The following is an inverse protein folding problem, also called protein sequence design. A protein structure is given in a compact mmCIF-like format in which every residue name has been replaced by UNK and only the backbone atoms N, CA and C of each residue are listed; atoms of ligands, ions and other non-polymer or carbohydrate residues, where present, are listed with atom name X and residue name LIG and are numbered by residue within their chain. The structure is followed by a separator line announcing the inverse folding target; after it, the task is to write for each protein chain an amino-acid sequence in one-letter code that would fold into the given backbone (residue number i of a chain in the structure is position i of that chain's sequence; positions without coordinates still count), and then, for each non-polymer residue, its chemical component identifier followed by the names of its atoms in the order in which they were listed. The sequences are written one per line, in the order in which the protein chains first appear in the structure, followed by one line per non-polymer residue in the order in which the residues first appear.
data_IF_221537619382
#
_entry.id   IF_221537619382
#
_cell.length_a   1.000
_cell.length_b   1.000
_cell.length_c   1.000
_cell.angle_alpha   90.00
_cell.angle_beta   90.00
_cell.angle_gamma   90.00
#
_symmetry.space_group_name_H-M   'P 1'
#
loop_
_entity.id
_entity.type
_entity.pdbx_description
1 polymer ?
#
# COMPACT_ATOMS: atom_id res chain seq x y z
N UNK A 1 -21.11 -0.26 9.70
CA UNK A 1 -20.81 -1.63 9.70
C UNK A 1 -20.81 -2.22 10.75
N UNK A 2 -20.95 -2.48 11.72
CA UNK A 2 -21.23 -3.17 13.37
C UNK A 2 -22.55 -2.92 12.90
N UNK A 3 -23.06 -1.58 13.29
CA UNK A 3 -24.61 -1.18 13.96
C UNK A 3 -25.32 -1.49 12.52
N UNK A 4 -25.05 -2.11 12.00
CA UNK A 4 -25.90 -2.35 10.37
C UNK A 4 -25.70 -3.71 10.34
N UNK A 5 -25.32 -4.15 10.89
CA UNK A 5 -24.96 -5.48 10.35
C UNK A 5 -23.95 -6.03 8.93
N UNK A 6 -23.90 -4.89 8.43
CA UNK A 6 -22.86 -5.15 6.64
C UNK A 6 -21.68 -5.55 7.19
N UNK A 7 -21.56 -6.34 6.24
CA UNK A 7 -19.66 -6.96 5.85
C UNK A 7 -19.48 -5.72 5.59
N UNK A 8 -17.52 -5.77 5.38
CA UNK A 8 -16.94 -4.85 4.59
C UNK A 8 -15.73 -5.18 4.95
N UNK A 9 -15.03 -4.47 4.14
CA UNK A 9 -13.34 -4.45 3.81
C UNK A 9 -12.82 -3.14 4.18
N UNK A 10 -11.79 -2.89 4.93
CA UNK A 10 -11.01 -1.88 5.02
C UNK A 10 -10.18 -1.99 4.06
N UNK A 11 -9.41 -1.28 3.36
CA UNK A 11 -8.16 -1.02 2.91
C UNK A 11 -6.96 0.35 3.27
N UNK A 12 -5.93 0.03 3.89
CA UNK A 12 -5.22 1.22 4.12
C UNK A 12 -3.88 1.17 3.26
N UNK A 13 -3.97 2.44 2.99
CA UNK A 13 -2.78 2.57 1.85
C UNK A 13 -1.74 3.22 2.48
N UNK A 14 -0.10 2.13 2.67
CA UNK A 14 1.21 2.14 3.61
C UNK A 14 1.68 2.53 2.66
N UNK A 15 3.07 1.89 2.44
CA UNK A 15 4.07 2.92 1.63
C UNK A 15 5.58 1.49 1.79
N UNK A 16 5.88 1.24 0.73
CA UNK A 16 7.65 1.00 0.55
C UNK A 16 8.38 1.68 1.64
N UNK A 17 8.73 3.15 2.21
CA UNK A 17 8.83 3.22 3.36
C UNK A 17 8.38 3.11 4.68
N UNK A 18 7.58 2.22 5.05
CA UNK A 18 7.06 1.67 5.99
C UNK A 18 8.23 1.04 7.08
N UNK A 19 9.17 0.32 6.64
CA UNK A 19 10.41 -0.36 7.32
C UNK A 19 11.75 0.61 7.41
N UNK A 20 11.27 2.26 6.40
CA UNK A 20 12.32 3.06 7.14
C UNK A 20 12.93 3.32 6.05
N UNK A 21 12.85 5.10 5.88
CA UNK A 21 13.62 5.55 4.66
C UNK A 21 14.16 6.78 4.46
N UNK A 22 15.36 6.61 4.75
CA UNK A 22 16.29 8.25 4.98
C UNK A 22 15.33 9.38 5.01
N UNK A 23 15.34 10.20 6.06
CA UNK A 23 15.00 11.65 5.71
C UNK A 23 13.18 11.40 6.11
N UNK A 24 12.84 10.71 6.30
CA UNK A 24 11.21 10.30 6.32
C UNK A 24 10.43 9.84 7.68
N UNK A 25 11.58 10.22 8.53
CA UNK A 25 11.22 9.71 10.16
C UNK A 25 9.45 9.78 10.24
N UNK A 26 8.43 10.96 10.20
CA UNK A 26 7.28 10.88 10.54
C UNK A 26 6.39 10.18 9.20
N UNK A 27 7.25 10.15 7.77
CA UNK A 27 6.07 9.53 6.66
C UNK A 27 6.35 7.72 7.36
N UNK A 28 7.35 7.28 6.99
CA UNK A 28 7.95 5.92 7.74
C UNK A 28 7.20 5.28 8.52
N UNK A 29 7.04 6.26 10.00
CA UNK A 29 5.86 5.82 11.23
C UNK A 29 4.47 5.76 11.01
N UNK A 30 3.97 7.33 10.21
CA UNK A 30 2.58 6.90 9.83
C UNK A 30 2.35 5.82 8.89
N UNK A 31 3.10 5.26 8.12
CA UNK A 31 2.84 4.09 7.34
C UNK A 31 3.02 3.09 7.65
N UNK A 32 3.79 2.76 8.71
CA UNK A 32 3.90 1.58 9.54
C UNK A 32 3.38 1.26 10.21
N UNK A 33 2.25 2.48 10.87
CA UNK A 33 1.61 2.20 11.61
C UNK A 33 0.02 1.95 10.52
N UNK A 34 -0.38 2.74 9.81
CA UNK A 34 -1.43 1.88 8.92
C UNK A 34 -1.41 0.79 8.85
N UNK A 35 -0.55 0.04 8.73
CA UNK A 35 -0.41 -1.22 8.03
C UNK A 35 -0.11 -2.12 9.24
N UNK A 36 -0.30 -2.11 10.43
CA UNK A 36 -0.15 -2.44 11.80
C UNK A 36 -1.94 -2.33 12.60
N UNK A 37 -1.79 -0.76 12.41
CA UNK A 37 -3.76 -0.65 12.34
C UNK A 37 -4.61 -1.97 11.77
N UNK A 38 -4.38 -2.33 10.35
CA UNK A 38 -4.88 -3.07 9.34
C UNK A 38 -4.86 -4.73 9.70
N UNK A 39 -3.45 -4.71 10.34
CA UNK A 39 -3.53 -6.35 11.19
C UNK A 39 -4.66 -5.89 12.61
N UNK A 40 -4.65 -5.14 13.34
CA UNK A 40 -5.55 -5.14 14.43
C UNK A 40 -6.63 -5.42 14.19
N UNK A 41 -7.34 -4.95 13.52
CA UNK A 41 -8.68 -4.32 13.01
C UNK A 41 -8.65 -5.77 12.36
N UNK A 42 -8.04 -6.58 11.43
CA UNK A 42 -8.38 -7.88 11.12
C UNK A 42 -8.82 -8.89 12.27
N UNK A 43 -7.99 -8.82 13.32
CA UNK A 43 -8.39 -9.49 14.48
C UNK A 43 -9.54 -9.38 14.88
N UNK A 44 -9.71 -7.96 15.51
CA UNK A 44 -10.60 -7.16 15.90
C UNK A 44 -12.41 -7.45 15.35
N UNK A 45 -11.94 -7.06 13.93
CA UNK A 45 -13.30 -6.51 13.42
C UNK A 45 -13.80 -8.28 12.87
N UNK A 46 -13.30 -8.89 12.43
CA UNK A 46 -13.60 -10.83 12.20
C UNK A 46 -14.67 -11.20 12.66
N UNK A 47 -15.20 -10.83 13.72
CA UNK A 47 -16.55 -11.29 14.05
C UNK A 47 -17.71 -10.47 13.82
N UNK A 48 -17.62 -9.38 13.06
CA UNK A 48 -18.48 -8.75 12.40
C UNK A 48 -18.69 -8.96 11.40
N UNK A 49 -17.82 -9.74 10.61
CA UNK A 49 -17.50 -10.09 8.97
C UNK A 49 -16.90 -9.21 8.39
N UNK A 50 -16.16 -7.91 8.91
CA UNK A 50 -15.08 -7.23 8.38
C UNK A 50 -13.70 -7.49 8.27
N UNK A 51 -13.19 -7.38 7.02
CA UNK A 51 -11.84 -7.40 6.81
C UNK A 51 -11.26 -6.20 6.88
N UNK A 52 -9.93 -6.65 7.06
CA UNK A 52 -8.87 -5.57 6.92
C UNK A 52 -7.83 -5.28 6.18
N UNK A 53 -6.96 -5.02 5.79
CA UNK A 53 -5.26 -5.13 5.11
C UNK A 53 -4.97 -3.99 4.63
N UNK A 54 -3.71 -3.87 4.41
CA UNK A 54 -2.93 -2.95 3.62
C UNK A 54 -2.33 -3.22 2.46
N UNK A 55 -2.25 -1.85 1.27
CA UNK A 55 -1.21 -1.99 0.17
C UNK A 55 0.01 -1.16 0.55
N UNK A 56 0.95 -1.41 -0.01
CA UNK A 56 2.28 -1.04 0.24
C UNK A 56 3.00 -0.44 -1.23
N UNK A 57 2.45 0.49 -1.77
CA UNK A 57 2.96 0.90 -3.25
C UNK A 57 4.57 1.62 -3.07
N UNK A 58 5.14 1.11 -4.46
CA UNK A 58 6.41 1.78 -4.26
C UNK A 58 6.55 3.23 -4.87
N UNK A 59 7.24 3.22 -5.84
CA UNK A 59 6.82 4.52 -7.01
C UNK A 59 5.73 4.09 -7.91
N UNK A 60 5.26 5.22 -8.06
CA UNK A 60 4.09 5.02 -8.41
C UNK A 60 3.84 6.52 -9.74
N UNK A 61 3.61 6.13 -10.80
CA UNK A 61 3.13 7.74 -11.73
C UNK A 61 2.27 8.21 -11.18
N UNK A 62 2.47 8.94 -10.44
CA UNK A 62 1.26 10.31 -9.87
C UNK A 62 1.93 11.68 -10.89
N UNK A 63 1.76 12.27 -10.47
CA UNK A 63 1.52 13.61 -11.09
C UNK A 63 3.01 14.39 -11.06
N UNK A 64 3.29 14.15 -9.74
CA UNK A 64 4.26 14.93 -9.02
C UNK A 64 5.93 13.99 -9.30
N UNK A 65 5.57 12.89 -10.16
CA UNK A 65 6.54 11.98 -10.88
C UNK A 65 6.39 12.21 -12.05
N UNK A 66 5.86 12.36 -12.62
CA UNK A 66 5.50 12.65 -13.94
C UNK A 66 5.81 13.92 -14.50
N UNK A 67 5.93 15.15 -13.70
CA UNK A 67 6.51 15.99 -13.52
C UNK A 67 8.21 16.69 -13.43
N UNK A 68 9.23 15.10 -12.96
CA UNK A 68 9.86 15.27 -12.53
C UNK A 68 10.94 15.43 -14.43
N UNK A 69 12.20 15.89 -13.83
CA UNK A 69 13.11 16.23 -15.01
C UNK A 69 13.78 14.76 -15.53
N UNK A 70 13.73 14.46 -16.48
CA UNK A 70 14.28 13.34 -17.48
C UNK A 70 15.36 12.79 -17.04
N UNK A 71 16.38 13.70 -16.53
CA UNK A 71 17.84 12.94 -15.40
C UNK A 71 17.16 12.26 -14.06
N UNK A 72 16.07 13.21 -13.59
CA UNK A 72 15.73 12.69 -12.09
C UNK A 72 15.15 11.39 -12.47
N UNK A 73 14.07 11.09 -13.15
CA UNK A 73 13.41 10.37 -13.85
C UNK A 73 14.22 8.76 -14.10
N UNK A 74 14.90 9.25 -15.08
CA UNK A 74 16.02 8.41 -15.38
C UNK A 74 17.04 7.54 -14.56
N UNK A 75 17.76 8.13 -13.19
CA UNK A 75 18.02 7.92 -12.21
C UNK A 75 16.84 7.40 -11.24
N UNK A 76 15.79 7.94 -10.95
CA UNK A 76 14.85 7.03 -10.17
C UNK A 76 14.99 5.13 -10.33
N UNK A 77 14.31 5.35 -11.68
CA UNK A 77 14.12 4.11 -12.47
C UNK A 77 15.19 2.87 -12.66
N UNK A 78 16.53 3.67 -12.79
CA UNK A 78 17.80 3.17 -12.62
C UNK A 78 18.19 2.11 -11.27
N UNK A 79 17.37 2.79 -10.17
CA UNK A 79 17.24 2.10 -8.81
C UNK A 79 16.32 1.48 -8.78
N UNK A 80 15.02 1.02 -9.52
CA UNK A 80 14.32 -0.37 -9.31
C UNK A 80 14.28 -1.47 -10.05
N UNK A 81 14.56 -2.26 -9.60
CA UNK A 81 14.50 -4.02 -9.62
C UNK A 81 14.16 -3.94 -11.18
N UNK A 82 12.75 -3.74 -11.45
CA UNK A 82 11.75 -4.00 -12.24
C UNK A 82 11.87 -3.33 -13.73
N UNK A 83 12.95 -1.96 -13.10
CA UNK A 83 13.79 -0.39 -14.23
C UNK A 83 12.40 -0.19 -14.57
N UNK A 84 11.06 -0.20 -14.39
CA UNK A 84 9.55 0.45 -14.11
C UNK A 84 9.25 1.35 -13.24
N UNK A 85 8.51 2.56 -13.52
CA UNK A 85 7.61 3.31 -11.89
C UNK A 85 6.46 2.08 -12.58
N UNK A 86 5.50 1.88 -11.36
CA UNK A 86 4.30 1.65 -11.28
C UNK A 86 3.08 2.18 -11.41
N UNK A 87 1.87 2.21 -12.40
CA UNK A 87 0.90 2.60 -13.08
C UNK A 87 -0.06 2.65 -11.84
N UNK A 88 -0.83 3.94 -11.79
CA UNK A 88 -1.88 3.80 -10.30
C UNK A 88 -3.02 2.42 -10.84
N UNK A 89 -2.97 2.46 -11.66
CA UNK A 89 -4.02 1.36 -12.21
C UNK A 89 -3.23 -0.39 -11.02
N UNK A 90 -1.93 -0.66 -11.46
CA UNK A 90 -1.94 -1.46 -10.61
C UNK A 90 -2.14 -1.79 -9.00
N UNK A 91 -2.46 -0.31 -8.52
CA UNK A 91 -2.17 -0.25 -7.25
C UNK A 91 -3.94 -0.54 -7.16
N UNK A 92 -5.02 0.25 -7.61
CA UNK A 92 -6.56 -0.25 -7.74
C UNK A 92 -6.52 -1.41 -8.37
N UNK A 93 -5.98 -2.49 -9.27
CA UNK A 93 -5.80 -3.64 -9.22
C UNK A 93 -5.61 -4.92 -7.79
N UNK A 94 -4.29 -4.20 -7.29
CA UNK A 94 -4.26 -4.83 -5.65
C UNK A 94 -5.91 -4.95 -4.75
N UNK A 95 -6.30 -3.76 -4.96
CA UNK A 95 -7.49 -3.28 -4.23
C UNK A 95 -8.51 -4.09 -4.66
N UNK A 96 -8.74 -4.07 -5.60
CA UNK A 96 -9.32 -5.02 -6.37
C UNK A 96 -9.51 -6.48 -6.00
N UNK A 97 -8.28 -7.01 -6.01
CA UNK A 97 -8.08 -8.28 -5.36
C UNK A 97 -8.24 -8.51 -4.08
N UNK A 98 -8.09 -7.54 -3.09
CA UNK A 98 -7.72 -7.56 -1.56
C UNK A 98 -10.01 -8.03 -1.63
N UNK A 99 -10.72 -6.38 -2.30
CA UNK A 99 -11.71 -6.49 -1.85
C UNK A 99 -12.84 -7.85 -2.93
N UNK A 100 -12.47 -8.22 -3.64
CA UNK A 100 -12.93 -9.75 -4.45
C UNK A 100 -12.42 -10.94 -3.69
N UNK A 101 -11.39 -11.20 -2.63
CA UNK A 101 -11.40 -12.59 -2.47
C UNK A 101 -11.19 -12.30 -0.48
N UNK A 102 -12.48 -13.38 -0.58
CA UNK A 102 -12.62 -13.19 0.99
C UNK A 102 -12.24 -13.57 2.28
N UNK A 103 -10.91 -14.59 1.74
CA UNK A 103 -9.92 -14.78 2.56
C UNK A 103 -8.94 -13.97 2.90
N UNK A 104 -8.49 -12.69 2.63
CA UNK A 104 -7.65 -11.87 2.36
C UNK A 104 -8.02 -11.07 3.20
N UNK A 105 -7.14 -10.98 4.84
CA UNK A 105 -7.26 -9.93 5.72
C UNK A 105 -5.90 -10.24 6.89
N UNK A 106 -5.51 -9.17 6.97
CA UNK A 106 -4.65 -9.18 8.17
C UNK A 106 -3.12 -9.12 7.45
N UNK A 107 -3.14 -8.07 6.29
CA UNK A 107 -2.08 -8.76 5.34
C UNK A 107 -1.76 -7.52 4.23
N UNK A 108 -0.36 -6.90 4.30
CA UNK A 108 0.09 -6.06 3.73
C UNK A 108 0.88 -6.58 1.81
N UNK A 109 0.07 -6.42 0.56
CA UNK A 109 0.05 -6.23 -0.04
C UNK A 109 1.23 -5.71 -1.11
N UNK A 110 2.55 -6.11 -0.66
CA UNK A 110 3.52 -4.98 -1.76
C UNK A 110 3.29 -4.91 -3.19
N UNK A 111 3.22 -4.18 -3.55
CA UNK A 111 3.36 -3.26 -5.44
C UNK A 111 4.41 -2.55 -5.39
N UNK A 112 5.33 -2.64 -5.01
CA UNK A 112 6.82 -2.12 -5.63
C UNK A 112 7.86 -2.43 -6.47
N UNK A 113 7.59 -3.30 -7.71
CA UNK A 113 8.64 -3.68 -8.85
C UNK A 113 10.04 -4.04 -7.92
N UNK A 114 9.73 -4.82 -6.54
CA UNK A 114 11.23 -5.15 -5.70
C UNK A 114 11.58 -3.98 -5.30
N UNK A 115 11.34 -3.01 -4.94
CA UNK A 115 12.15 -2.28 -4.59
C UNK A 115 11.77 -1.81 -3.04
N UNK A 116 13.26 -1.61 -2.36
CA UNK A 116 13.29 -1.53 -0.89
C UNK A 116 14.17 0.26 -0.84
N UNK A 117 13.71 0.43 -0.07
CA UNK A 117 14.50 1.96 0.59
C UNK A 117 15.15 2.01 2.06
#
# INVERSE_FOLDING_TARGET
MIQTNTQGCIINISSVSRHGNMGQTNYSASKAGVESMAVVWAKELARYGIRAASIAPGFIGTEMVQSMKPEALDKLKSTLPLGTIGDPDQIASAVEFIFENDYVSGRCIEVDGALRV
#
